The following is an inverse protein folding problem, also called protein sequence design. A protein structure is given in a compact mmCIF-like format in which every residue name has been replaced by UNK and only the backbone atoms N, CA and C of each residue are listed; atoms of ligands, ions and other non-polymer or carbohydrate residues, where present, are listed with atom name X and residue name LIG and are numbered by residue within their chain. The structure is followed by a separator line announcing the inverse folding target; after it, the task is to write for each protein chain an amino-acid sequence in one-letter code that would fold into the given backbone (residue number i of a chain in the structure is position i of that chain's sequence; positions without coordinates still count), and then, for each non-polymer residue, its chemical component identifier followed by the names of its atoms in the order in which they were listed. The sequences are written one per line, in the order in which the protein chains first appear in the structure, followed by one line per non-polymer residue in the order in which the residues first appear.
data_IF_932410650874
#
_entry.id   IF_932410650874
#
_cell.length_a   1.000
_cell.length_b   1.000
_cell.length_c   1.000
_cell.angle_alpha   90.00
_cell.angle_beta   90.00
_cell.angle_gamma   90.00
#
_symmetry.space_group_name_H-M   'P 1'
#
loop_
_entity.id
_entity.type
_entity.pdbx_description
1 polymer ?
#
# COMPACT_ATOMS: atom_id res chain seq x y z
N UNK A 1 -18.84 52.76 22.66
CA UNK A 1 -19.73 51.41 23.56
C UNK A 1 -19.99 50.48 23.13
N UNK A 2 -21.30 51.10 22.21
CA UNK A 2 -22.03 49.78 21.71
C UNK A 2 -21.37 48.89 20.46
N UNK A 3 -20.53 49.40 19.83
CA UNK A 3 -19.52 48.73 18.97
C UNK A 3 -18.29 47.89 19.11
N UNK A 4 -17.81 48.02 20.84
CA UNK A 4 -16.74 47.61 20.97
C UNK A 4 -17.33 45.95 21.96
N UNK A 5 -19.03 46.25 22.24
CA UNK A 5 -19.92 45.51 23.03
C UNK A 5 -20.00 44.62 21.75
N UNK A 6 -20.54 45.12 20.83
CA UNK A 6 -20.90 44.20 19.99
C UNK A 6 -19.88 43.38 19.27
N UNK A 7 -18.62 44.46 19.12
CA UNK A 7 -17.55 42.93 18.31
C UNK A 7 -16.89 42.07 19.78
N UNK A 8 -17.36 42.45 21.14
CA UNK A 8 -17.08 41.32 21.86
C UNK A 8 -17.60 40.25 21.82
N UNK A 9 -19.41 40.26 21.36
CA UNK A 9 -20.55 39.05 21.33
C UNK A 9 -20.16 38.67 19.61
N UNK A 10 -19.51 39.41 18.69
CA UNK A 10 -18.99 38.95 17.20
C UNK A 10 -18.06 38.44 17.06
N UNK A 11 -16.83 38.91 17.40
CA UNK A 11 -15.72 37.90 17.80
C UNK A 11 -16.01 36.75 17.69
N UNK A 12 -16.12 36.07 19.43
CA UNK A 12 -16.27 34.49 19.37
C UNK A 12 -17.30 34.04 18.19
N UNK A 13 -18.23 34.10 18.02
CA UNK A 13 -18.99 33.92 17.02
C UNK A 13 -18.71 33.58 15.73
N UNK A 14 -17.72 34.48 14.79
CA UNK A 14 -16.96 34.70 13.75
C UNK A 14 -15.58 34.00 14.43
N UNK A 15 -15.22 33.48 15.09
CA UNK A 15 -14.31 32.38 16.01
C UNK A 15 -14.47 31.00 15.79
N UNK A 16 -15.50 31.04 16.45
CA UNK A 16 -16.17 29.83 16.46
C UNK A 16 -16.73 29.37 15.03
N UNK A 17 -17.45 29.97 14.20
CA UNK A 17 -17.54 29.71 12.96
C UNK A 17 -16.57 29.71 11.87
N UNK A 18 -15.51 29.59 12.39
CA UNK A 18 -14.34 29.90 11.34
C UNK A 18 -13.27 28.56 11.81
N UNK A 19 -13.48 28.54 13.49
CA UNK A 19 -13.12 27.49 13.53
C UNK A 19 -13.60 25.85 12.99
N UNK A 20 -14.97 26.00 13.12
CA UNK A 20 -16.08 24.75 12.52
C UNK A 20 -15.83 24.60 11.19
N UNK A 21 -15.83 25.64 10.36
CA UNK A 21 -15.56 25.83 8.86
C UNK A 21 -14.30 25.12 8.63
N UNK A 22 -13.35 25.41 9.22
CA UNK A 22 -11.78 24.85 9.26
C UNK A 22 -11.62 23.56 9.41
N UNK A 23 -11.93 22.90 11.09
CA UNK A 23 -11.95 21.98 11.26
C UNK A 23 -13.13 20.43 10.43
N UNK A 24 -14.09 21.25 9.84
CA UNK A 24 -15.05 20.31 8.65
C UNK A 24 -14.18 20.77 7.42
N UNK A 25 -13.23 21.60 6.65
CA UNK A 25 -12.60 21.27 5.72
C UNK A 25 -11.36 20.61 5.91
N UNK A 26 -10.79 20.32 7.35
CA UNK A 26 -9.86 19.64 7.31
C UNK A 26 -10.01 18.21 8.04
N UNK A 27 -11.25 18.00 8.38
CA UNK A 27 -11.37 16.30 8.30
C UNK A 27 -12.54 15.68 7.66
N UNK A 28 -13.16 16.66 6.60
CA UNK A 28 -14.18 15.81 5.99
C UNK A 28 -14.32 16.90 4.80
N UNK A 29 -13.16 17.07 3.95
CA UNK A 29 -13.06 16.95 2.47
C UNK A 29 -12.56 15.89 2.00
N UNK A 30 -13.21 15.08 0.84
CA UNK A 30 -13.02 13.66 -0.02
C UNK A 30 -11.28 13.71 -0.26
N UNK A 31 -10.66 13.18 -0.08
CA UNK A 31 -9.31 12.94 -0.57
C UNK A 31 -9.14 11.46 -0.77
N UNK A 32 -7.96 11.23 -1.75
CA UNK A 32 -7.68 10.57 -2.83
C UNK A 32 -7.27 9.10 -1.81
N UNK A 33 -7.88 7.64 -1.79
CA UNK A 33 -7.24 7.17 -0.81
C UNK A 33 -6.20 6.34 -1.17
N UNK A 34 -5.39 6.58 -2.47
CA UNK A 34 -4.35 5.67 -3.10
C UNK A 34 -3.83 5.29 -1.91
N UNK A 35 -2.88 6.15 -1.53
CA UNK A 35 -2.05 6.55 -0.44
C UNK A 35 -2.36 5.64 1.57
N UNK A 36 -3.60 5.04 1.61
CA UNK A 36 -4.06 4.38 2.44
C UNK A 36 -3.76 2.79 1.70
N UNK A 37 -4.15 3.11 0.73
CA UNK A 37 -4.04 1.45 -0.14
C UNK A 37 -2.20 1.07 0.24
N UNK A 38 -1.47 1.62 0.35
CA UNK A 38 0.25 1.63 0.16
C UNK A 38 0.65 1.34 1.68
N UNK A 39 -0.28 2.18 2.57
CA UNK A 39 0.07 2.35 3.88
C UNK A 39 -0.70 1.22 4.22
N UNK A 40 -2.02 0.62 4.02
CA UNK A 40 -2.15 -0.86 4.26
C UNK A 40 -1.08 -2.20 3.80
N UNK A 41 -0.46 -2.03 2.90
CA UNK A 41 0.16 -3.07 2.25
C UNK A 41 1.77 -2.95 2.93
N UNK A 42 2.06 -1.52 3.37
CA UNK A 42 3.13 -1.49 3.67
C UNK A 42 3.14 -2.17 5.02
N UNK A 43 1.98 -1.72 6.68
CA UNK A 43 1.52 -1.99 7.21
C UNK A 43 1.36 -3.59 7.79
N UNK A 44 0.71 -4.36 6.73
CA UNK A 44 0.13 -5.63 6.45
C UNK A 44 1.36 -6.70 6.37
N UNK A 45 2.60 -6.21 5.51
CA UNK A 45 3.63 -7.25 5.33
C UNK A 45 4.19 -6.73 6.44
N UNK A 46 4.58 -5.80 7.40
CA UNK A 46 5.25 -5.61 8.42
C UNK A 46 4.56 -6.48 9.77
N UNK A 47 3.41 -6.39 9.63
CA UNK A 47 2.76 -7.10 10.49
C UNK A 47 3.20 -9.03 10.45
N UNK A 48 2.86 -9.07 8.83
CA UNK A 48 2.80 -10.57 8.30
C UNK A 48 4.51 -11.12 8.74
N UNK A 49 5.87 -9.90 8.40
CA UNK A 49 6.63 -10.58 9.07
C UNK A 49 6.97 -10.81 10.25
N UNK A 50 6.50 -9.68 11.25
CA UNK A 50 6.75 -10.20 12.30
C UNK A 50 5.86 -11.08 13.29
N UNK A 51 4.93 -11.82 12.47
CA UNK A 51 4.04 -13.35 13.14
C UNK A 51 5.37 -13.89 12.34
N UNK A 52 5.72 -14.43 11.30
CA UNK A 52 7.14 -15.11 11.23
C UNK A 52 7.90 -15.25 11.79
N UNK A 53 7.91 -14.01 12.19
CA UNK A 53 9.26 -14.23 13.33
C UNK A 53 8.56 -14.90 14.27
N UNK A 54 7.76 -14.32 15.29
CA UNK A 54 7.16 -15.13 16.76
C UNK A 54 7.14 -16.54 16.18
N UNK A 55 6.75 -17.12 14.74
CA UNK A 55 6.70 -18.35 14.48
C UNK A 55 7.94 -19.19 14.73
N UNK A 56 8.79 -18.60 14.76
CA UNK A 56 10.50 -19.33 14.76
C UNK A 56 10.39 -19.85 15.88
N UNK A 57 9.89 -19.72 17.63
CA UNK A 57 9.77 -20.03 18.53
C UNK A 57 8.40 -19.94 19.17
N UNK A 58 7.17 -20.30 18.81
CA UNK A 58 5.86 -19.98 18.98
C UNK A 58 5.71 -19.86 20.26
N UNK A 59 6.08 -21.12 20.96
CA UNK A 59 6.18 -21.78 22.59
C UNK A 59 6.84 -20.75 22.92
N UNK A 60 8.09 -20.24 22.98
CA UNK A 60 8.75 -19.23 23.61
C UNK A 60 7.70 -18.10 24.14
N UNK A 61 7.53 -17.45 23.07
CA UNK A 61 6.49 -16.26 23.07
C UNK A 61 5.25 -16.78 23.80
N UNK A 62 4.89 -17.26 23.03
CA UNK A 62 2.91 -17.55 23.76
C UNK A 62 2.62 -18.41 24.17
N UNK A 63 3.22 -19.82 24.55
CA UNK A 63 2.98 -20.63 25.63
C UNK A 63 3.19 -20.30 27.25
N UNK A 64 2.24 -21.74 27.86
CA UNK A 64 1.91 -21.16 29.14
C UNK A 64 3.64 -21.35 29.79
N UNK A 65 4.95 -22.00 29.46
CA UNK A 65 5.81 -22.31 29.97
C UNK A 65 7.07 -21.13 28.92
N UNK A 66 6.14 -20.13 28.36
CA UNK A 66 6.95 -19.13 27.52
C UNK A 66 7.79 -18.26 28.23
N UNK A 67 9.01 -17.12 27.70
CA UNK A 67 9.46 -16.14 28.24
C UNK A 67 8.76 -15.10 29.45
N UNK A 68 7.30 -15.44 29.29
CA UNK A 68 6.40 -14.08 29.54
C UNK A 68 5.35 -15.09 30.47
N UNK A 69 5.62 -15.73 31.45
CA UNK A 69 4.21 -16.24 32.46
C UNK A 69 3.04 -15.41 32.15
N UNK A 70 2.09 -16.49 31.66
CA UNK A 70 0.83 -15.50 31.07
C UNK A 70 -0.24 -14.81 32.33
N UNK A 71 0.07 -15.64 33.46
CA UNK A 71 -0.72 -15.14 34.71
C UNK A 71 0.41 -13.82 35.64
N UNK A 72 1.80 -13.70 35.40
CA UNK A 72 2.32 -12.52 35.47
C UNK A 72 1.85 -11.13 34.68
N UNK A 73 1.97 -11.61 33.19
CA UNK A 73 1.19 -10.58 32.08
C UNK A 73 0.25 -10.13 32.74
N UNK A 74 -1.09 -10.66 32.69
CA UNK A 74 -2.24 -10.49 32.87
C UNK A 74 -2.48 -9.58 34.34
N UNK A 75 -1.52 -10.19 35.68
CA UNK A 75 -1.56 -9.26 36.75
C UNK A 75 -1.26 -7.99 36.03
N UNK A 76 0.03 -7.40 35.42
CA UNK A 76 0.34 -6.45 34.86
C UNK A 76 -0.21 -5.67 34.43
N UNK A 77 -1.04 -6.38 33.51
CA UNK A 77 -2.03 -5.59 33.08
C UNK A 77 -3.47 -5.09 33.74
N UNK A 78 -4.08 -5.79 34.70
CA UNK A 78 -4.90 -5.55 35.44
C UNK A 78 -4.53 -4.34 36.54
N UNK A 79 -3.30 -4.11 36.59
CA UNK A 79 -2.44 -2.58 37.51
C UNK A 79 -2.77 -1.58 36.99
N UNK A 80 -1.62 -1.93 35.67
CA UNK A 80 -1.47 -0.85 34.90
C UNK A 80 -2.81 -0.23 33.57
N UNK A 81 -3.34 -1.38 33.47
CA UNK A 81 -4.30 -1.02 32.14
C UNK A 81 -5.65 -2.07 32.14
N UNK A 82 -6.35 -1.94 33.57
CA UNK A 82 -7.40 -2.98 33.46
C UNK A 82 -8.69 -3.23 32.69
N UNK A 83 -8.47 -2.28 31.56
CA UNK A 83 -9.00 -2.53 29.87
C UNK A 83 -8.52 -3.41 29.15
N UNK A 84 -7.31 -3.80 29.27
CA UNK A 84 -6.39 -4.58 28.35
C UNK A 84 -6.66 -5.72 28.30
N UNK A 85 -6.93 -6.54 26.26
CA UNK A 85 -7.59 -7.10 26.34
C UNK A 85 -5.76 -8.17 25.31
N UNK A 86 -6.57 -9.47 25.25
CA UNK A 86 -5.99 -10.22 24.20
C UNK A 86 -6.58 -11.25 23.65
N UNK A 87 -6.89 -12.12 22.50
CA UNK A 87 -7.73 -13.12 22.51
C UNK A 87 -5.99 -14.24 22.98
N UNK A 88 -5.21 -14.16 23.07
CA UNK A 88 -3.95 -15.41 23.07
C UNK A 88 -4.24 -15.80 24.86
N UNK A 89 -4.48 -15.13 25.79
CA UNK A 89 -4.57 -15.93 26.75
C UNK A 89 -6.12 -16.74 26.97
N UNK A 90 -6.29 -17.10 25.81
CA UNK A 90 -7.59 -18.06 26.14
C UNK A 90 -7.31 -19.04 24.93
N UNK A 91 -5.84 -18.90 24.32
CA UNK A 91 -5.76 -20.34 23.53
C UNK A 91 -4.77 -21.28 23.90
N UNK A 92 -5.12 -22.56 23.91
CA UNK A 92 -4.36 -23.44 24.74
C UNK A 92 -3.20 -23.82 23.79
N UNK A 93 -2.31 -24.22 24.48
CA UNK A 93 -0.58 -24.78 23.81
C UNK A 93 -1.23 -25.52 22.57
N UNK A 94 -1.71 -26.46 22.44
CA UNK A 94 -1.97 -27.34 21.14
C UNK A 94 -2.79 -26.80 20.22
N UNK A 95 -3.70 -25.33 20.63
CA UNK A 95 -4.13 -24.33 19.27
C UNK A 95 -3.05 -23.59 19.16
N UNK A 96 -1.94 -23.35 19.79
CA UNK A 96 -1.11 -21.74 19.35
C UNK A 96 -0.50 -22.32 17.61
N UNK A 97 -0.41 -23.00 16.96
CA UNK A 97 -0.30 -22.90 15.89
C UNK A 97 -0.85 -23.30 14.67
N UNK A 98 -1.98 -23.25 15.14
CA UNK A 98 -3.19 -23.41 14.36
C UNK A 98 -3.74 -21.64 14.37
N UNK A 99 -4.19 -21.29 15.31
CA UNK A 99 -4.67 -19.66 16.05
C UNK A 99 -3.38 -18.84 15.09
N UNK A 100 -2.11 -19.00 14.82
CA UNK A 100 -0.95 -17.92 14.40
C UNK A 100 -1.11 -18.50 13.01
N UNK A 101 -1.51 -19.62 12.17
CA UNK A 101 -1.59 -19.95 11.16
C UNK A 101 -3.40 -18.87 10.68
N UNK A 102 -3.96 -19.15 11.66
CA UNK A 102 -5.11 -18.35 10.92
C UNK A 102 -5.15 -16.73 10.89
N UNK A 103 -3.75 -16.23 12.04
CA UNK A 103 -3.51 -15.07 12.16
C UNK A 103 -2.48 -14.34 10.95
N UNK A 104 -1.58 -15.19 10.07
CA UNK A 104 -0.92 -14.86 9.33
C UNK A 104 -1.78 -15.03 7.64
N UNK A 105 -2.91 -15.98 7.86
CA UNK A 105 -3.90 -15.40 6.82
C UNK A 105 -4.91 -14.33 6.50
N UNK A 106 -5.66 -14.07 7.75
CA UNK A 106 -5.98 -12.78 7.89
C UNK A 106 -4.90 -11.78 7.51
N UNK A 107 -4.08 -11.68 8.13
CA UNK A 107 -2.62 -10.88 7.80
C UNK A 107 -2.63 -10.39 6.59
N UNK A 108 -2.34 -12.03 5.33
CA UNK A 108 -2.04 -12.14 4.31
C UNK A 108 -2.87 -11.76 3.51
N UNK A 109 -4.58 -11.68 3.89
CA UNK A 109 -5.78 -11.14 2.77
C UNK A 109 -5.77 -9.66 3.34
N UNK A 110 -5.40 -9.08 4.86
CA UNK A 110 -5.38 -7.71 5.19
C UNK A 110 -4.29 -6.74 3.94
N UNK A 111 -2.98 -7.78 3.76
CA UNK A 111 -2.26 -7.21 3.03
C UNK A 111 -2.02 -7.18 1.52
N UNK A 112 -3.09 -7.88 1.00
CA UNK A 112 -3.64 -8.07 -0.38
C UNK A 112 -5.13 -6.96 -0.58
N UNK A 113 -5.57 -6.74 0.51
CA UNK A 113 -7.09 -6.07 0.44
C UNK A 113 -8.21 -7.20 0.03
N UNK A 114 -8.25 -7.90 0.78
CA UNK A 114 -9.59 -9.11 0.30
C UNK A 114 -10.34 -8.88 1.53
N UNK A 115 -11.72 -8.64 1.28
CA UNK A 115 -12.64 -8.22 2.67
C UNK A 115 -11.57 -6.94 3.18
N UNK A 116 -11.66 -6.15 2.68
CA UNK A 116 -10.57 -5.19 3.21
C UNK A 116 -11.14 -4.38 4.77
N UNK A 117 -12.55 -4.84 4.48
CA UNK A 117 -13.01 -3.73 5.90
C UNK A 117 -13.12 -4.91 7.11
N UNK A 118 -13.52 -6.12 7.02
CA UNK A 118 -13.11 -7.18 7.76
C UNK A 118 -11.90 -7.53 8.26
N UNK A 119 -11.22 -8.03 7.58
CA UNK A 119 -10.04 -8.08 7.72
C UNK A 119 -9.01 -6.59 8.02
N UNK A 120 -9.28 -5.76 7.79
CA UNK A 120 -8.86 -4.83 8.47
C UNK A 120 -8.80 -4.66 10.22
N UNK A 121 -10.02 -4.47 10.53
CA UNK A 121 -10.64 -4.87 12.25
C UNK A 121 -10.11 -6.22 12.52
N UNK A 122 -9.47 -7.19 11.79
CA UNK A 122 -9.22 -8.50 12.33
C UNK A 122 -7.63 -8.38 12.79
N UNK A 123 -7.04 -7.45 11.51
CA UNK A 123 -5.62 -7.12 11.81
C UNK A 123 -5.11 -6.39 12.83
N UNK A 124 -6.06 -5.21 13.43
CA UNK A 124 -5.88 -4.88 14.10
C UNK A 124 -6.12 -5.59 15.93
N UNK A 125 -7.62 -6.85 16.01
CA UNK A 125 -7.50 -7.02 16.89
C UNK A 125 -5.97 -8.20 17.03
N UNK A 126 -5.83 -8.79 15.83
CA UNK A 126 -4.84 -9.83 16.19
C UNK A 126 -3.32 -8.40 16.78
N UNK A 127 -2.85 -7.19 15.53
CA UNK A 127 -1.51 -6.85 16.58
C UNK A 127 -1.84 -6.51 17.74
N UNK A 128 -2.99 -5.92 18.70
CA UNK A 128 -3.24 -5.30 19.77
C UNK A 128 -3.04 -7.26 20.48
N UNK A 129 -3.66 -7.82 20.59
CA UNK A 129 -3.88 -8.96 21.29
C UNK A 129 -2.06 -9.65 21.21
N UNK A 130 -1.37 -9.51 20.13
CA UNK A 130 0.53 -10.08 20.14
C UNK A 130 1.35 -8.89 21.22
N UNK A 131 0.80 -7.82 21.16
CA UNK A 131 1.43 -6.76 21.83
C UNK A 131 0.99 -6.72 23.44
N UNK A 132 -0.12 -7.74 23.47
CA UNK A 132 -0.93 -7.49 24.80
C UNK A 132 0.03 -8.85 25.49
N UNK A 133 0.20 -9.89 25.09
CA UNK A 133 0.55 -11.03 24.82
C UNK A 133 2.06 -11.09 25.11
N UNK A 134 2.58 -10.40 24.43
CA UNK A 134 3.95 -10.50 24.40
C UNK A 134 4.59 -9.43 24.79
N UNK A 135 4.46 -8.94 26.17
CA UNK A 135 5.26 -7.64 26.71
C UNK A 135 6.83 -7.52 26.27
N UNK A 136 7.54 -8.52 26.52
CA UNK A 136 9.10 -9.08 26.38
C UNK A 136 9.88 -8.09 25.06
N UNK A 137 8.61 -8.41 23.96
CA UNK A 137 9.50 -7.82 22.65
C UNK A 137 8.64 -6.44 22.12
N UNK A 138 8.32 -6.01 23.21
CA UNK A 138 7.11 -4.69 22.63
C UNK A 138 8.75 -3.63 22.30
N UNK A 139 8.50 -3.07 21.45
CA UNK A 139 8.61 -1.33 21.33
C UNK A 139 8.18 -0.56 20.62
N UNK A 140 8.63 0.27 20.42
CA UNK A 140 7.88 1.27 19.45
C UNK A 140 7.20 1.11 18.10
N UNK A 141 7.80 0.02 17.23
CA UNK A 141 6.89 -0.81 16.35
C UNK A 141 5.55 -1.14 16.70
N UNK A 142 5.38 -1.93 17.56
CA UNK A 142 3.96 -2.50 17.91
C UNK A 142 3.17 -1.18 18.22
N UNK A 143 3.64 -0.23 18.74
CA UNK A 143 3.03 0.73 19.07
C UNK A 143 2.16 1.67 17.79
N UNK A 144 3.14 2.11 16.66
CA UNK A 144 3.26 2.24 15.67
C UNK A 144 2.28 1.66 14.63
N UNK A 145 2.28 0.47 14.59
CA UNK A 145 1.47 -0.42 13.35
C UNK A 145 -0.08 -0.54 14.00
N UNK A 146 0.13 -0.83 15.55
CA UNK A 146 -1.03 -0.56 15.95
C UNK A 146 -1.99 0.45 15.75
N UNK A 147 -1.17 1.73 15.99
CA UNK A 147 -2.23 2.82 15.72
C UNK A 147 -2.58 2.97 14.28
N UNK A 148 -1.92 2.50 13.22
CA UNK A 148 -1.96 2.57 11.63
C UNK A 148 -3.34 2.14 11.77
N UNK A 149 -3.01 0.57 11.95
CA UNK A 149 -4.00 -0.65 11.79
C UNK A 149 -5.29 0.03 12.09
N UNK A 150 -5.67 0.35 13.75
CA UNK A 150 -6.84 0.96 14.21
C UNK A 150 -7.41 2.12 12.95
N UNK A 151 -6.80 3.18 12.79
CA UNK A 151 -6.93 3.93 11.91
C UNK A 151 -7.78 3.57 10.63
N UNK A 152 -6.80 2.30 10.01
CA UNK A 152 -7.30 1.30 8.92
C UNK A 152 -8.94 1.10 9.28
N UNK A 153 -8.80 0.74 10.44
CA UNK A 153 -9.53 -0.48 10.31
C UNK A 153 -11.07 0.27 10.87
N UNK A 154 -11.08 1.29 11.53
CA UNK A 154 -11.89 2.15 12.02
C UNK A 154 -12.90 3.12 10.71
N UNK A 155 -11.65 2.98 9.92
CA UNK A 155 -12.21 4.36 8.57
C UNK A 155 -12.99 3.27 7.05
N UNK A 156 -12.47 2.41 7.20
CA UNK A 156 -13.37 1.00 6.36
C UNK A 156 -12.55 2.05 5.12
N UNK A 157 -11.93 2.43 4.87
CA UNK A 157 -10.83 3.63 3.21
C UNK A 157 -10.35 2.45 2.78
N UNK A 158 -9.02 1.74 3.73
CA UNK A 158 -8.30 1.24 2.96
C UNK A 158 -8.06 0.22 1.75
N UNK A 159 -9.43 -0.42 1.84
CA UNK A 159 -9.61 -0.92 0.26
C UNK A 159 -10.47 -0.42 -0.66
N UNK A 160 -10.38 1.20 -0.86
CA UNK A 160 -11.32 2.04 -2.04
C UNK A 160 -10.17 2.12 -3.16
N UNK A 161 -8.71 1.67 -2.64
CA UNK A 161 -7.73 1.95 -3.74
C UNK A 161 -6.56 0.60 -3.49
N UNK A 162 -5.70 0.15 -4.29
CA UNK A 162 -4.62 -0.47 -4.49
C UNK A 162 -5.22 -2.10 -3.49
N UNK A 163 -6.05 -2.58 -3.99
CA UNK A 163 -6.98 -3.52 -3.48
C UNK A 163 -7.22 -4.75 -3.89
N UNK A 164 -7.15 -6.28 -3.89
CA UNK A 164 -7.68 -7.19 -4.48
C UNK A 164 -9.16 -7.36 -4.32
N UNK A 165 -10.13 -6.47 -3.22
CA UNK A 165 -11.54 -6.71 -3.64
C UNK A 165 -11.80 -5.32 -4.88
N UNK A 166 -11.42 -4.39 -5.19
CA UNK A 166 -11.57 -3.63 -6.12
C UNK A 166 -10.86 -4.09 -7.08
N UNK A 167 -9.61 -4.89 -7.54
CA UNK A 167 -9.55 -5.20 -8.76
C UNK A 167 -10.28 -6.05 -9.33
N UNK A 168 -10.88 -7.39 -8.17
CA UNK A 168 -11.98 -8.05 -8.55
C UNK A 168 -13.53 -7.67 -8.98
N UNK A 169 -13.59 -6.84 -8.43
CA UNK A 169 -14.63 -5.48 -8.91
C UNK A 169 -14.72 -5.24 -10.14
N UNK A 170 -13.49 -4.82 -10.46
CA UNK A 170 -13.30 -3.95 -11.42
C UNK A 170 -12.93 -5.75 -13.07
N UNK A 171 -12.65 -6.32 -12.30
CA UNK A 171 -12.46 -7.57 -13.31
C UNK A 171 -13.87 -7.97 -13.94
N UNK A 172 -15.04 -8.27 -12.50
CA UNK A 172 -16.08 -8.64 -12.88
C UNK A 172 -16.85 -7.88 -13.90
N UNK A 173 -16.78 -6.96 -13.91
CA UNK A 173 -17.56 -5.48 -14.63
C UNK A 173 -16.50 -5.78 -16.10
N UNK A 174 -15.00 -6.14 -16.00
CA UNK A 174 -14.65 -6.42 -17.78
C UNK A 174 -15.11 -7.23 -18.25
N UNK A 175 -14.95 -8.52 -16.94
CA UNK A 175 -15.45 -9.63 -18.00
C UNK A 175 -17.17 -9.48 -18.60
N UNK A 176 -17.58 -8.92 -18.04
CA UNK A 176 -19.46 -8.69 -18.07
C UNK A 176 -18.98 -7.65 -19.50
N UNK A 177 -18.67 -6.53 -19.64
CA UNK A 177 -18.40 -5.84 -20.77
C UNK A 177 -17.79 -6.67 -22.08
N UNK A 178 -17.02 -7.19 -21.61
CA UNK A 178 -16.32 -7.90 -23.04
C UNK A 178 -17.23 -8.91 -23.67
N UNK A 179 -18.23 -9.61 -22.68
CA UNK A 179 -18.85 -11.01 -23.32
C UNK A 179 -20.03 -9.92 -24.20
N UNK A 180 -20.68 -8.40 -23.78
CA UNK A 180 -21.68 -8.09 -24.23
C UNK A 180 -20.88 -7.63 -25.72
N UNK A 181 -20.83 -8.23 -26.66
CA UNK A 181 -20.20 -8.17 -28.11
C UNK A 181 -21.25 -6.71 -28.75
N UNK A 182 -20.36 -5.86 -28.70
CA UNK A 182 -20.94 -4.67 -29.51
C UNK A 182 -20.17 -5.08 -31.58
N UNK A 183 -21.05 -4.15 -31.79
CA UNK A 183 -20.62 -3.95 -33.68
C UNK A 183 -20.25 -2.79 -34.05
N UNK A 184 -19.63 -1.82 -33.09
CA UNK A 184 -18.53 -1.57 -32.90
C UNK A 184 -16.98 -1.81 -33.05
N UNK A 185 -17.16 -2.66 -32.17
CA UNK A 185 -15.76 -3.50 -31.42
C UNK A 185 -15.44 -3.33 -30.28
N UNK A 186 -15.72 -2.14 -29.93
CA UNK A 186 -15.52 -0.93 -28.96
C UNK A 186 -16.41 -1.49 -27.82
N UNK A 187 -15.82 -1.63 -26.21
CA UNK A 187 -16.23 -2.00 -25.07
C UNK A 187 -15.31 -1.01 -24.12
N UNK A 188 -16.16 -0.38 -23.21
CA UNK A 188 -15.59 0.36 -22.22
C UNK A 188 -15.88 -0.16 -20.72
N UNK A 189 -15.05 0.01 -19.63
CA UNK A 189 -15.26 -0.03 -18.62
C UNK A 189 -15.44 1.34 -17.72
N UNK A 190 -16.04 1.78 -16.50
CA UNK A 190 -15.14 2.92 -15.98
C UNK A 190 -14.29 2.74 -15.55
N UNK A 191 -13.87 4.49 -15.18
CA UNK A 191 -12.53 4.41 -14.93
C UNK A 191 -12.05 3.67 -13.92
N UNK A 192 -10.78 3.40 -13.58
CA UNK A 192 -10.32 3.01 -12.23
C UNK A 192 -9.58 3.70 -11.48
N UNK A 193 -9.55 5.30 -11.81
CA UNK A 193 -8.80 6.13 -10.82
C UNK A 193 -9.88 5.60 -9.68
N UNK A 194 -9.35 5.89 -8.48
CA UNK A 194 -10.67 5.81 -7.07
C UNK A 194 -10.99 7.03 -6.98
N UNK A 195 -11.84 6.91 -6.01
CA UNK A 195 -13.15 7.79 -5.81
C UNK A 195 -12.53 8.81 -4.44
N UNK A 196 -12.42 10.13 -4.48
CA UNK A 196 -11.82 10.45 -3.27
C UNK A 196 -12.96 10.53 -1.93
N UNK A 197 -12.82 10.21 -0.90
CA UNK A 197 -13.84 9.86 -0.36
C UNK A 197 -13.60 10.44 1.18
N UNK A 198 -14.28 10.74 2.45
CA UNK A 198 -14.57 11.61 3.90
C UNK A 198 -13.77 10.02 4.09
N UNK A 199 -14.10 9.21 4.34
CA UNK A 199 -13.26 8.31 5.22
C UNK A 199 -11.76 8.17 4.87
N UNK A 200 -11.65 8.14 3.85
CA UNK A 200 -10.23 8.49 3.12
C UNK A 200 -9.34 9.75 3.77
N UNK A 201 -9.96 10.77 3.71
CA UNK A 201 -9.23 12.14 4.51
C UNK A 201 -9.10 11.82 5.61
N UNK A 202 -10.57 11.12 6.55
CA UNK A 202 -10.51 11.24 7.97
C UNK A 202 -9.21 9.92 8.61
N UNK A 203 -9.30 9.22 7.59
CA UNK A 203 -7.48 8.00 8.01
C UNK A 203 -6.55 8.88 8.14
N UNK A 204 -6.29 8.98 6.77
CA UNK A 204 -4.91 9.98 6.43
C UNK A 204 -4.82 10.98 7.67
N UNK A 205 -5.99 11.64 7.81
CA UNK A 205 -5.81 13.11 8.67
C UNK A 205 -5.02 12.86 10.41
N UNK A 206 -6.20 11.58 10.69
CA UNK A 206 -5.44 10.95 12.21
C UNK A 206 -3.99 10.43 11.99
N UNK A 207 -3.61 9.63 10.92
CA UNK A 207 -2.44 9.41 10.52
C UNK A 207 -1.32 10.40 10.71
N UNK A 208 -1.77 11.44 10.30
CA UNK A 208 -0.40 12.64 9.87
C UNK A 208 -0.59 13.60 11.28
N UNK A 209 -1.57 13.45 11.83
CA UNK A 209 -1.77 14.14 13.41
C UNK A 209 -0.44 13.63 14.21
N UNK A 210 -1.29 12.03 14.07
CA UNK A 210 -0.28 11.12 15.36
C UNK A 210 1.20 11.00 14.87
N UNK A 211 1.20 11.23 13.73
CA UNK A 211 3.09 11.51 13.01
C UNK A 211 3.65 12.76 13.43
N UNK A 212 2.48 13.69 13.45
CA UNK A 212 2.84 15.21 14.10
C UNK A 212 3.50 15.10 16.02
N UNK A 213 2.83 14.38 16.69
CA UNK A 213 2.76 14.14 17.93
C UNK A 213 3.78 13.43 17.90
N UNK A 214 4.15 11.98 17.50
CA UNK A 214 5.25 11.27 17.43
C UNK A 214 6.69 11.86 17.41
N UNK A 215 6.72 12.74 16.14
CA UNK A 215 7.99 13.68 15.49
C UNK A 215 8.49 14.94 16.99
N UNK A 216 6.81 15.27 17.04
CA UNK A 216 7.40 16.66 17.60
C UNK A 216 7.45 16.24 19.21
N UNK A 217 6.71 15.07 20.12
CA UNK A 217 6.94 14.66 21.30
C UNK A 217 8.53 14.06 21.37
N UNK A 218 9.08 13.04 20.64
CA UNK A 218 10.36 12.87 20.24
C UNK A 218 11.81 13.89 20.50
N UNK A 219 11.38 15.40 19.82
CA UNK A 219 12.13 16.06 19.47
C UNK A 219 11.84 16.53 21.08
N UNK A 220 10.93 17.31 21.41
CA UNK A 220 10.57 17.70 23.07
C UNK A 220 11.33 16.50 24.07
N UNK A 221 11.13 15.62 23.75
CA UNK A 221 12.09 14.12 24.65
C UNK A 221 13.44 14.59 24.84
N UNK A 222 14.11 14.58 23.54
CA UNK A 222 15.45 14.70 23.36
C UNK A 222 16.30 16.32 24.14
N UNK A 223 15.26 17.24 23.76
CA UNK A 223 15.67 18.45 24.49
C UNK A 223 16.08 18.50 26.20
N UNK A 224 15.28 17.08 26.75
CA UNK A 224 15.56 16.98 28.31
C UNK A 224 17.50 16.44 28.32
N UNK A 225 18.02 15.65 27.11
CA UNK A 225 19.01 15.53 27.60
C UNK A 225 20.11 16.47 27.06
N UNK A 226 21.31 16.55 28.08
CA UNK A 226 22.09 17.24 27.66
C UNK A 226 23.30 17.07 26.60
N UNK A 227 23.11 15.33 26.11
CA UNK A 227 23.68 14.65 24.92
C UNK A 227 23.29 16.16 23.78
N UNK A 228 21.90 15.54 23.84
CA UNK A 228 21.72 16.70 22.56
C UNK A 228 21.56 18.19 22.50
N UNK A 229 22.39 18.95 23.53
CA UNK A 229 22.87 20.39 23.42
C UNK A 229 24.48 20.33 23.20
N UNK A 230 25.27 19.17 23.41
CA UNK A 230 26.47 19.48 23.29
C UNK A 230 26.82 18.93 22.00
N UNK A 231 25.87 18.14 21.10
CA UNK A 231 26.10 17.51 19.84
C UNK A 231 26.54 16.31 19.45
N UNK A 232 26.81 15.68 20.71
CA UNK A 232 26.97 14.32 20.74
C UNK A 232 26.40 12.80 20.86
N UNK A 233 24.78 13.22 21.18
CA UNK A 233 23.90 11.94 21.10
C UNK A 233 23.39 10.80 19.95
N UNK A 234 23.91 11.26 18.77
CA UNK A 234 23.97 10.45 18.11
C UNK A 234 25.54 9.23 18.35
N UNK A 235 26.39 10.34 18.69
CA UNK A 235 27.84 9.35 18.88
C UNK A 235 27.55 8.01 20.54
N UNK A 236 26.59 8.65 21.24
CA UNK A 236 26.41 7.61 22.20
C UNK A 236 25.45 6.31 21.81
N UNK A 237 24.34 6.41 20.97
CA UNK A 237 23.57 5.64 20.25
C UNK A 237 24.77 4.46 19.26
N UNK A 238 25.72 4.64 18.14
CA UNK A 238 26.24 4.56 17.57
C UNK A 238 27.78 3.64 18.22
N UNK A 239 28.21 4.06 19.55
CA UNK A 239 29.09 3.66 20.01
C UNK A 239 28.42 2.54 21.38
N UNK A 240 27.21 2.20 21.07
CA UNK A 240 26.59 1.37 22.34
C UNK A 240 26.50 -0.04 21.42
N UNK A 241 27.07 -0.98 22.31
CA UNK A 241 27.28 -2.61 22.59
C UNK A 241 25.54 -2.83 22.06
N UNK A 242 24.81 -2.19 22.79
CA UNK A 242 23.17 -2.42 22.55
C UNK A 242 22.30 -2.56 21.26
N UNK A 243 22.82 -1.27 20.89
CA UNK A 243 22.39 -1.11 19.59
C UNK A 243 23.33 -1.25 18.16
N UNK A 244 24.49 -1.27 18.49
CA UNK A 244 25.51 -1.32 17.08
C UNK A 244 25.67 -2.48 17.07
N UNK A 245 25.66 -2.97 15.52
CA UNK A 245 25.60 -4.29 14.88
C UNK A 245 26.91 -3.95 13.55
N UNK A 246 26.87 -2.86 12.89
CA UNK A 246 28.10 -2.58 12.67
C UNK A 246 29.11 -1.65 12.97
N UNK A 247 29.96 -1.80 12.97
CA UNK A 247 31.69 -1.07 13.47
C UNK A 247 31.53 1.01 12.86
N UNK A 248 30.45 1.36 13.44
CA UNK A 248 30.81 2.70 13.37
C UNK A 248 31.93 3.39 13.89
N UNK A 249 32.50 3.16 15.02
CA UNK A 249 33.14 3.95 15.91
C UNK A 249 34.84 4.92 15.13
N UNK A 250 34.55 4.79 13.77
CA UNK A 250 35.35 5.35 13.15
C UNK A 250 34.77 6.99 12.44
N UNK A 251 33.51 6.48 13.21
CA UNK A 251 32.99 8.08 12.92
C UNK A 251 33.64 9.14 14.48
N UNK A 252 33.93 8.47 14.78
CA UNK A 252 34.66 9.42 16.09
C UNK A 252 35.86 10.24 15.84
N UNK A 253 36.50 9.88 14.60
CA UNK A 253 37.66 11.16 13.82
C UNK A 253 36.81 12.57 13.11
N UNK A 254 35.26 12.00 13.03
CA UNK A 254 34.83 13.08 12.38
C UNK A 254 33.46 13.92 13.66
N UNK A 255 33.81 14.63 14.54
CA UNK A 255 33.05 15.27 15.59
C UNK A 255 31.77 16.17 15.34
N UNK A 256 32.05 16.73 14.03
CA UNK A 256 31.64 17.91 13.65
C UNK A 256 30.62 16.97 12.49
N UNK A 257 30.79 16.33 12.12
CA UNK A 257 29.42 15.12 11.33
C UNK A 257 28.66 14.86 12.36
N UNK A 258 28.57 14.34 13.45
CA UNK A 258 28.73 13.68 14.73
C UNK A 258 27.06 14.77 15.43
N UNK A 259 28.14 15.85 15.44
CA UNK A 259 27.26 17.38 15.75
C UNK A 259 26.08 17.79 14.98
N UNK A 260 26.41 17.98 13.66
CA UNK A 260 25.73 18.23 12.54
C UNK A 260 24.64 16.86 12.60
N UNK A 261 24.41 15.66 12.45
CA UNK A 261 23.38 15.13 12.47
C UNK A 261 22.75 15.20 13.42
N UNK A 262 23.51 15.21 14.72
CA UNK A 262 22.87 15.23 16.33
C UNK A 262 21.51 16.54 16.05
N UNK A 263 22.39 17.78 15.77
CA UNK A 263 21.04 18.75 15.76
C UNK A 263 19.90 18.87 14.78
N UNK A 264 20.66 17.74 13.60
CA UNK A 264 19.68 17.71 12.11
C UNK A 264 18.64 16.93 12.93
N UNK A 265 18.86 16.24 13.56
CA UNK A 265 17.72 15.06 13.76
C UNK A 265 16.83 16.11 14.81
N UNK A 266 17.45 16.87 15.66
CA UNK A 266 16.68 17.49 16.57
C UNK A 266 16.15 18.68 15.95
N UNK A 267 16.51 19.78 14.92
CA UNK A 267 15.62 20.64 14.10
C UNK A 267 14.51 19.67 13.04
N UNK A 268 14.43 19.23 12.51
CA UNK A 268 13.77 18.20 12.06
C UNK A 268 12.85 17.61 12.74
N UNK A 269 12.82 17.17 13.70
CA UNK A 269 11.58 16.70 14.67
C UNK A 269 10.56 17.31 15.57
N UNK A 270 11.82 18.61 15.54
CA UNK A 270 10.58 19.85 16.25
C UNK A 270 10.64 20.66 14.89
N UNK A 271 11.04 20.54 13.88
CA UNK A 271 10.28 21.25 12.76
C UNK A 271 9.04 20.55 12.23
N UNK A 272 9.45 19.49 11.93
CA UNK A 272 8.45 18.56 11.66
C UNK A 272 6.70 19.01 11.84
N UNK A 273 6.40 19.18 12.98
CA UNK A 273 4.65 19.62 13.38
C UNK A 273 4.31 20.44 12.46
N UNK A 274 5.14 21.60 12.39
CA UNK A 274 4.96 22.53 11.64
C UNK A 274 5.43 22.90 9.95
N UNK A 275 6.18 22.52 9.99
CA UNK A 275 6.52 22.56 8.28
C UNK A 275 6.51 21.37 7.24
N UNK A 276 5.50 20.26 8.38
CA UNK A 276 5.36 19.09 7.04
C UNK A 276 4.08 20.07 6.14
N UNK A 277 3.35 20.19 7.18
CA UNK A 277 2.04 21.49 6.63
C UNK A 277 2.51 22.25 5.02
N UNK A 278 3.50 22.91 5.05
CA UNK A 278 4.28 23.77 3.80
C UNK A 278 4.76 22.78 2.55
N UNK A 279 3.72 23.26 1.70
CA UNK A 279 3.86 22.26 0.37
C UNK A 279 5.06 22.54 -0.21
N UNK A 280 5.58 22.95 -0.50
CA UNK A 280 7.41 23.41 -0.96
C UNK A 280 8.38 22.76 0.19
N UNK A 281 8.31 22.74 0.91
CA UNK A 281 8.87 22.21 2.69
C UNK A 281 8.95 20.39 2.54
N UNK A 282 7.47 20.37 2.21
CA UNK A 282 6.35 18.84 2.28
C UNK A 282 7.74 17.85 1.79
N UNK A 283 8.32 17.59 0.19
CA UNK A 283 9.11 16.91 -0.36
C UNK A 283 10.47 16.51 0.89
N UNK A 284 11.33 17.83 0.82
CA UNK A 284 12.31 17.46 1.77
C UNK A 284 12.35 17.30 3.10
N UNK A 285 11.10 17.36 3.55
CA UNK A 285 11.05 16.60 5.24
C UNK A 285 10.56 15.38 4.92
N UNK A 286 9.94 14.91 3.88
CA UNK A 286 9.64 13.21 3.89
C UNK A 286 11.13 12.98 3.59
N UNK A 287 11.73 13.47 2.74
CA UNK A 287 13.21 12.60 2.02
C UNK A 287 14.10 12.89 3.29
N UNK A 288 14.11 13.77 4.23
CA UNK A 288 15.06 13.68 5.52
C UNK A 288 14.23 12.82 6.65
N UNK A 289 12.64 12.61 7.18
CA UNK A 289 12.54 11.60 7.33
C UNK A 289 13.03 9.81 7.16
N UNK A 290 12.90 9.49 5.38
CA UNK A 290 13.43 8.44 4.90
C UNK A 290 15.08 8.27 5.14
N UNK A 291 16.06 9.46 5.15
CA UNK A 291 17.08 9.41 5.08
C UNK A 291 17.36 9.12 7.06
N UNK A 292 17.01 10.04 7.48
CA UNK A 292 17.08 9.87 8.95
C UNK A 292 16.55 8.27 9.59
N UNK A 293 15.64 7.16 8.87
CA UNK A 293 15.20 6.15 9.06
C UNK A 293 16.03 5.12 8.60
N UNK A 294 16.53 5.33 7.60
CA UNK A 294 17.99 4.53 6.93
C UNK A 294 19.13 4.14 7.99
N UNK A 295 19.19 5.83 8.37
CA UNK A 295 20.05 6.26 9.19
C UNK A 295 19.89 5.25 10.20
N UNK A 296 19.17 5.28 11.28
CA UNK A 296 18.49 4.40 11.91
C UNK A 296 18.90 2.74 11.99
N UNK A 297 18.26 3.06 10.84
CA UNK A 297 18.50 0.84 10.20
C UNK A 297 19.81 0.65 10.19
N UNK A 298 20.64 1.51 9.75
CA UNK A 298 22.18 1.39 9.22
C UNK A 298 22.81 1.36 10.93
N UNK A 299 22.52 2.12 12.03
CA UNK A 299 23.22 2.30 13.03
C UNK A 299 23.07 1.19 14.33
N UNK A 300 21.53 1.23 14.04
CA UNK A 300 20.69 0.12 14.89
C UNK A 300 19.51 -0.84 14.08
N UNK A 301 19.94 -1.36 13.62
CA UNK A 301 19.53 -2.62 12.66
C UNK A 301 18.27 -3.24 13.04
N UNK A 302 18.00 -3.30 14.79
CA UNK A 302 16.99 -3.54 15.34
C UNK A 302 15.80 -2.73 15.77
N UNK A 303 15.99 -1.57 15.41
CA UNK A 303 14.96 -0.78 15.26
C UNK A 303 14.22 -0.50 13.40
N UNK A 304 14.98 -1.45 12.59
CA UNK A 304 14.53 -1.41 11.40
C UNK A 304 13.25 -1.35 11.18
N UNK A 305 12.41 -1.99 11.64
CA UNK A 305 10.81 -2.25 11.76
C UNK A 305 10.37 -1.15 11.89
N UNK A 306 10.74 -0.39 13.04
CA UNK A 306 9.75 0.72 13.64
C UNK A 306 10.22 1.91 12.50
N UNK A 307 11.42 1.78 11.86
CA UNK A 307 11.62 3.06 11.04
C UNK A 307 10.88 2.61 9.95
N UNK A 308 10.44 1.41 9.52
CA UNK A 308 9.33 0.92 7.68
C UNK A 308 8.48 1.59 8.27
N UNK A 309 7.96 1.40 9.24
CA UNK A 309 6.42 2.02 10.09
C UNK A 309 6.39 2.94 10.36
N UNK A 310 7.34 3.86 10.63
CA UNK A 310 6.97 5.56 10.54
C UNK A 310 7.61 5.88 8.45
N UNK A 311 8.41 5.21 8.08
CA UNK A 311 8.26 5.47 6.41
C UNK A 311 6.31 5.28 6.13
N UNK A 312 5.85 4.24 6.15
CA UNK A 312 4.79 3.60 5.82
C UNK A 312 3.89 4.89 6.09
N UNK A 313 4.11 5.48 7.57
CA UNK A 313 3.07 6.71 7.99
C UNK A 313 2.86 7.72 7.01
N UNK A 314 4.48 8.06 6.95
CA UNK A 314 4.47 9.01 5.84
C UNK A 314 4.26 9.31 4.67
N UNK A 315 3.37 8.08 3.91
CA UNK A 315 2.72 8.43 3.03
C UNK A 315 1.99 8.72 3.17
N UNK A 316 0.93 9.19 4.35
CA UNK A 316 -0.08 10.15 4.71
C UNK A 316 0.13 11.30 4.17
N UNK A 317 1.32 11.74 3.75
CA UNK A 317 1.48 12.71 3.02
C UNK A 317 1.91 13.43 1.48
N UNK A 318 1.75 11.72 0.69
CA UNK A 318 2.19 12.00 -0.28
C UNK A 318 0.91 12.14 -1.38
N UNK A 319 0.79 12.49 -2.22
CA UNK A 319 -0.19 12.77 -3.22
C UNK A 319 -0.17 11.47 -3.65
N UNK A 320 -2.10 11.03 -4.48
CA UNK A 320 -2.09 9.75 -4.31
C UNK A 320 -2.06 10.01 -6.40
N UNK A 321 -2.76 11.37 -6.93
CA UNK A 321 -2.61 11.47 -8.33
C UNK A 321 -0.38 11.41 -8.77
N UNK A 322 0.06 11.64 -8.00
CA UNK A 322 1.20 11.84 -7.96
C UNK A 322 2.21 10.37 -7.81
N UNK A 323 1.62 9.40 -6.92
CA UNK A 323 1.42 8.06 -7.10
C UNK A 323 1.42 7.45 -8.22
N UNK A 324 0.49 7.65 -8.38
CA UNK A 324 0.09 6.92 -9.80
C UNK A 324 0.96 7.74 -11.25
N UNK A 325 1.16 8.53 -11.07
CA UNK A 325 1.47 9.26 -12.12
C UNK A 325 3.10 8.55 -12.45
N UNK A 326 4.09 8.42 -11.24
CA UNK A 326 5.18 7.47 -11.40
C UNK A 326 5.05 6.19 -11.88
N UNK A 327 3.85 5.50 -12.40
CA UNK A 327 3.66 4.32 -13.15
C UNK A 327 2.60 4.48 -13.99
N UNK A 328 1.75 5.42 -14.33
CA UNK A 328 0.65 5.41 -15.22
C UNK A 328 1.01 6.64 -16.03
N UNK A 329 2.40 7.61 -15.84
CA UNK A 329 2.55 8.96 -16.65
C UNK A 329 1.66 9.92 -16.35
N UNK A 330 1.35 11.10 -16.47
CA UNK A 330 0.35 12.20 -17.02
C UNK A 330 -0.69 12.21 -17.07
N UNK A 331 -1.56 10.56 -17.75
CA UNK A 331 -2.66 10.40 -18.27
C UNK A 331 -3.97 10.99 -18.48
N UNK A 332 -2.83 11.87 -19.88
CA UNK A 332 -3.67 12.59 -20.71
C UNK A 332 -3.79 12.06 -22.03
N UNK A 333 -3.88 10.57 -22.30
CA UNK A 333 -4.13 10.40 -23.79
C UNK A 333 -3.36 8.17 -23.64
N UNK A 334 -4.78 7.58 -24.35
CA UNK A 334 -4.41 6.73 -24.32
C UNK A 334 -2.87 6.27 -25.21
N UNK A 335 -2.32 4.98 -24.28
CA UNK A 335 -0.94 5.02 -24.63
C UNK A 335 -1.04 3.87 -25.92
N UNK A 336 -1.87 2.91 -26.40
CA UNK A 336 -2.44 2.65 -27.23
C UNK A 336 -3.37 1.62 -27.47
N UNK A 337 -3.51 1.12 -28.85
CA UNK A 337 -4.74 0.53 -29.02
C UNK A 337 -4.60 -1.16 -28.88
N UNK A 338 -5.30 -2.04 -27.85
CA UNK A 338 -4.43 -3.28 -27.84
C UNK A 338 -5.95 -4.38 -29.05
N UNK A 339 -5.22 -5.25 -30.21
CA UNK A 339 -6.40 -5.59 -30.88
C UNK A 339 -6.27 -7.34 -30.31
N UNK A 340 -7.31 -7.68 -30.08
CA UNK A 340 -7.74 -8.82 -29.23
C UNK A 340 -8.82 -9.89 -30.60
N UNK A 341 -8.99 -10.95 -30.31
CA UNK A 341 -9.98 -11.96 -30.91
C UNK A 341 -10.97 -11.97 -29.74
N UNK A 342 -12.26 -11.08 -30.36
CA UNK A 342 -13.41 -11.26 -29.45
C UNK A 342 -13.80 -12.39 -29.71
N UNK A 343 -14.07 -13.01 -30.68
CA UNK A 343 -14.73 -14.74 -30.69
C UNK A 343 -13.53 -15.75 -29.78
N UNK A 344 -12.68 -15.38 -28.94
CA UNK A 344 -11.64 -16.78 -28.45
C UNK A 344 -11.83 -16.05 -27.01
N UNK A 345 -12.65 -17.01 -25.99
CA UNK A 345 -12.71 -17.00 -24.60
C UNK A 345 -11.62 -16.07 -23.61
N UNK A 346 -10.44 -16.66 -24.21
CA UNK A 346 -9.10 -16.81 -23.34
C UNK A 346 -8.75 -15.44 -23.95
N UNK A 347 -8.68 -14.94 -25.04
CA UNK A 347 -8.51 -13.57 -25.54
C UNK A 347 -9.16 -12.24 -25.08
N UNK A 348 -10.97 -12.63 -24.86
CA UNK A 348 -11.68 -12.13 -23.93
C UNK A 348 -11.40 -11.97 -22.04
N UNK A 349 -10.90 -12.77 -21.62
CA UNK A 349 -10.40 -12.85 -20.45
C UNK A 349 -8.96 -12.26 -20.49
N UNK A 350 -8.43 -12.47 -20.96
CA UNK A 350 -7.04 -11.72 -20.65
C UNK A 350 -7.52 -10.03 -20.99
N UNK A 351 -8.15 -9.36 -22.19
CA UNK A 351 -8.42 -8.26 -21.82
C UNK A 351 -9.21 -7.73 -20.62
N UNK A 352 -10.54 -8.37 -20.37
CA UNK A 352 -10.58 -8.33 -18.80
C UNK A 352 -9.71 -7.63 -17.88
N UNK A 353 -8.65 -8.83 -17.78
CA UNK A 353 -7.87 -8.64 -17.17
C UNK A 353 -6.82 -7.22 -17.02
N UNK A 354 -6.45 -7.05 -18.17
CA UNK A 354 -5.56 -6.16 -18.70
C UNK A 354 -6.57 -4.67 -18.38
N UNK A 355 -7.20 -5.12 -18.23
CA UNK A 355 -8.48 -3.65 -18.38
C UNK A 355 -9.02 -3.38 -16.73
N UNK A 356 -9.52 -4.02 -16.19
CA UNK A 356 -9.17 -4.43 -14.41
C UNK A 356 -7.67 -3.78 -14.42
N UNK A 357 -7.07 -4.18 -14.51
CA UNK A 357 -5.51 -3.58 -14.28
C UNK A 357 -5.17 -1.95 -14.53
N UNK A 358 -5.72 -1.76 -15.53
CA UNK A 358 -5.77 -0.30 -16.17
C UNK A 358 -6.59 0.53 -15.58
N UNK A 359 -6.45 1.22 -14.29
CA UNK A 359 -7.45 2.04 -13.93
C UNK A 359 -7.59 3.60 -14.57
N UNK A 360 -6.21 4.27 -15.65
CA UNK A 360 -6.55 5.33 -15.78
C UNK A 360 -6.58 4.96 -17.66
N UNK A 361 -7.27 4.08 -17.46
CA UNK A 361 -7.40 3.75 -19.42
C UNK A 361 -6.51 4.16 -20.22
N UNK A 362 -5.53 3.57 -20.27
CA UNK A 362 -4.19 3.92 -21.00
C UNK A 362 -4.35 3.06 -22.40
N UNK A 363 -4.92 1.78 -21.94
CA UNK A 363 -5.20 0.69 -22.75
C UNK A 363 -6.85 1.21 -23.69
N UNK A 364 -6.83 1.09 -24.83
CA UNK A 364 -8.10 0.98 -25.83
C UNK A 364 -8.45 -0.55 -26.39
N UNK A 365 -9.27 -1.44 -26.07
CA UNK A 365 -9.54 -2.66 -26.73
C UNK A 365 -10.44 -2.60 -27.58
N UNK A 366 -9.92 -3.08 -28.83
CA UNK A 366 -10.43 -3.60 -30.41
C UNK A 366 -10.93 -5.30 -30.37
N UNK A 367 -11.59 -4.81 -30.76
CA UNK A 367 -12.50 -6.71 -31.52
C UNK A 367 -12.50 -6.42 -32.60
N UNK A 368 -11.41 -7.34 -33.11
CA UNK A 368 -10.99 -7.96 -34.49
C UNK A 368 -12.20 -8.80 -35.24
N UNK A 369 -13.39 -9.06 -34.40
CA UNK A 369 -14.13 -9.26 -35.04
C UNK A 369 -15.35 -8.14 -35.82
N UNK A 370 -15.02 -7.60 -35.01
CA UNK A 370 -16.33 -6.15 -35.26
C UNK A 370 -15.31 -4.92 -36.20
N UNK A 371 -14.00 -5.23 -36.76
CA UNK A 371 -13.23 -3.61 -36.76
C UNK A 371 -12.42 -4.22 -38.34
N UNK A 372 -12.38 -3.32 -38.72
CA UNK A 372 -11.16 -3.50 -40.18
C UNK A 372 -9.75 -3.03 -39.95
N UNK A 373 -8.62 -3.89 -39.45
CA UNK A 373 -7.77 -3.45 -38.81
C UNK A 373 -7.00 -2.65 -39.98
N UNK A 374 -7.45 -2.50 -41.15
CA UNK A 374 -6.87 -1.68 -41.76
C UNK A 374 -6.95 -0.13 -41.38
N UNK A 375 -8.01 -0.04 -40.96
CA UNK A 375 -8.54 1.33 -40.17
C UNK A 375 -7.90 1.78 -38.91
N UNK A 376 -7.22 0.52 -38.22
CA UNK A 376 -6.71 1.17 -37.11
C UNK A 376 -5.43 0.97 -37.59
N UNK A 377 -4.52 0.46 -38.75
CA UNK A 377 -3.42 0.64 -38.49
C UNK A 377 -3.14 0.31 -40.37
N UNK A 378 -2.53 0.80 -41.64
CA UNK A 378 -2.27 0.48 -42.70
C UNK A 378 -1.79 -0.65 -42.53
N UNK A 379 -0.54 -0.89 -42.15
CA UNK A 379 0.46 -2.00 -42.02
C UNK A 379 -0.28 -3.65 -41.30
N UNK A 380 -1.42 -3.79 -40.88
CA UNK A 380 -2.29 -5.11 -40.39
C UNK A 380 -2.76 -5.40 -41.13
N UNK A 381 -3.22 -6.82 -41.09
CA UNK A 381 -3.63 -7.86 -41.75
C UNK A 381 -4.27 -8.77 -40.98
N UNK A 382 -5.79 -8.71 -40.75
CA UNK A 382 -6.54 -9.81 -40.45
C UNK A 382 -5.76 -10.87 -40.10
N UNK A 383 -5.51 -12.09 -40.96
CA UNK A 383 -4.46 -13.15 -41.18
C UNK A 383 -3.39 -12.83 -39.48
N UNK A 384 -2.79 -11.71 -39.71
CA UNK A 384 -1.48 -11.78 -38.69
C UNK A 384 -2.06 -11.28 -37.27
N UNK A 385 -3.24 -10.27 -37.50
CA UNK A 385 -4.02 -10.37 -35.60
C UNK A 385 -4.88 -11.49 -35.53
N UNK A 386 -5.15 -12.70 -35.84
CA UNK A 386 -5.89 -13.46 -35.55
C UNK A 386 -4.94 -14.54 -35.62
N UNK A 387 -3.32 -14.35 -35.46
CA UNK A 387 -2.52 -15.24 -34.59
C UNK A 387 -1.37 -14.88 -33.64
N UNK A 388 -1.63 -13.65 -33.14
CA UNK A 388 -1.04 -13.14 -32.05
C UNK A 388 -1.69 -11.91 -31.93
N UNK A 389 -1.48 -11.55 -30.75
CA UNK A 389 -2.02 -10.49 -29.85
C UNK A 389 -1.29 -8.83 -30.51
N UNK A 390 -1.54 -7.86 -31.35
CA UNK A 390 -1.13 -6.65 -31.26
C UNK A 390 -1.20 -5.56 -30.86
N UNK A 391 -0.29 -4.65 -30.33
CA UNK A 391 -0.54 -3.29 -29.62
C UNK A 391 -0.45 -2.52 -30.62
N UNK A 392 -0.81 -1.59 -31.22
CA UNK A 392 -0.71 -0.33 -31.77
C UNK A 392 -0.82 0.47 -30.56
N UNK A 393 0.67 1.52 -30.78
CA UNK A 393 1.22 2.53 -29.62
C UNK A 393 0.93 3.65 -30.46
N UNK A 394 0.53 4.95 -29.67
CA UNK A 394 0.17 6.14 -29.65
C UNK A 394 1.12 7.06 -30.62
N UNK A 395 2.36 6.74 -30.73
CA UNK A 395 4.01 6.56 -31.74
C UNK A 395 3.73 5.93 -33.27
N UNK A 396 2.50 4.99 -32.84
CA UNK A 396 2.72 4.12 -34.67
C UNK A 396 3.20 2.90 -34.48
N UNK A 397 3.65 2.65 -33.86
CA UNK A 397 4.52 1.29 -33.25
C UNK A 397 3.90 0.32 -33.25
N UNK A 398 4.39 -0.77 -33.58
CA UNK A 398 3.54 -1.90 -33.64
C UNK A 398 4.50 -2.94 -32.31
N UNK A 399 4.11 -3.51 -31.35
CA UNK A 399 4.34 -4.47 -30.61
C UNK A 399 3.45 -6.07 -30.98
N UNK A 400 3.97 -7.59 -31.17
CA UNK A 400 3.39 -8.69 -31.31
C UNK A 400 3.84 -9.44 -30.32
N UNK A 401 3.07 -9.90 -29.86
CA UNK A 401 2.47 -11.15 -28.92
C UNK A 401 3.33 -10.99 -28.12
N UNK A 402 4.57 -11.62 -27.18
CA UNK A 402 5.12 -11.47 -25.95
C UNK A 402 5.71 -9.86 -26.10
N UNK A 403 5.78 -9.32 -26.43
CA UNK A 403 6.62 -7.91 -27.10
C UNK A 403 5.37 -6.97 -26.60
N UNK A 404 4.56 -7.53 -27.21
CA UNK A 404 2.76 -6.17 -26.68
C UNK A 404 2.69 -7.22 -25.11
N UNK A 405 2.68 -8.47 -24.99
CA UNK A 405 2.11 -8.47 -23.76
C UNK A 405 3.75 -8.08 -22.06
N UNK A 406 4.65 -7.69 -22.97
CA UNK A 406 6.18 -6.86 -22.01
C UNK A 406 5.43 -5.45 -22.05
N UNK A 407 5.35 -4.63 -22.81
CA UNK A 407 5.03 -3.25 -23.40
C UNK A 407 4.04 -3.33 -22.26
N UNK A 408 2.55 -3.64 -22.32
CA UNK A 408 1.23 -3.68 -22.02
C UNK A 408 2.09 -3.68 -20.48
N UNK A 409 2.54 -4.70 -20.00
CA UNK A 409 3.29 -5.19 -18.12
C UNK A 409 3.54 -3.83 -17.85
N UNK A 410 4.55 -3.07 -18.89
CA UNK A 410 5.32 -2.22 -17.72
C UNK A 410 4.24 -0.62 -18.07
N UNK A 411 3.18 -0.44 -18.88
CA UNK A 411 2.28 0.26 -18.65
C UNK A 411 1.42 0.09 -17.57
N UNK A 412 1.09 -0.76 -17.03
CA UNK A 412 -0.29 -0.83 -16.02
C UNK A 412 0.70 -0.99 -14.80
N UNK A 413 0.30 -0.13 -13.62
CA UNK A 413 0.69 -0.76 -12.18
C UNK A 413 1.04 -2.23 -11.46
N UNK A 414 0.07 -2.82 -11.95
CA UNK A 414 0.04 -3.94 -11.45
C UNK A 414 0.69 -5.07 -12.00
N UNK A 415 0.83 -4.77 -13.12
CA UNK A 415 1.83 -5.98 -13.70
C UNK A 415 3.18 -5.14 -14.14
N UNK A 416 3.75 -3.88 -13.43
CA UNK A 416 4.78 -3.54 -13.86
C UNK A 416 5.93 -4.50 -13.55
N UNK A 417 6.11 -5.10 -12.42
CA UNK A 417 7.49 -6.03 -11.83
C UNK A 417 7.31 -6.92 -13.35
N UNK A 418 6.66 -7.46 -13.95
CA UNK A 418 6.67 -8.61 -14.64
C UNK A 418 7.46 -7.75 -16.24
N UNK A 419 6.91 -6.42 -16.39
CA UNK A 419 7.49 -5.87 -17.55
C UNK A 419 8.83 -5.13 -17.17
N UNK A 420 9.40 -5.19 -16.16
CA UNK A 420 10.72 -5.09 -16.18
C UNK A 420 11.40 -6.27 -16.37
N UNK A 421 11.00 -7.42 -15.75
CA UNK A 421 12.01 -8.81 -15.62
C UNK A 421 11.94 -9.80 -17.36
N UNK A 422 10.68 -9.12 -17.47
CA UNK A 422 10.13 -9.83 -19.32
C UNK A 422 10.60 -9.34 -20.10
N UNK A 423 11.77 -8.26 -20.14
CA UNK A 423 12.71 -8.12 -21.52
C UNK A 423 13.93 -8.67 -20.97
N UNK A 424 14.25 -8.98 -19.56
CA UNK A 424 15.80 -10.14 -19.83
C UNK A 424 15.68 -11.42 -21.11
N UNK A 425 17.12 -10.60 -21.45
CA UNK A 425 17.56 -12.12 -22.55
C UNK A 425 16.81 -13.32 -22.75
N UNK A 426 17.39 -13.75 -21.39
CA UNK A 426 16.77 -14.85 -20.95
C UNK A 426 15.59 -15.59 -20.86
N UNK A 427 14.62 -14.58 -19.79
CA UNK A 427 13.08 -14.45 -19.62
C UNK A 427 12.59 -13.83 -21.31
N UNK A 428 12.90 -13.75 -22.20
CA UNK A 428 11.97 -13.02 -23.02
C UNK A 428 12.11 -14.08 -24.44
N UNK A 429 13.52 -15.02 -24.09
CA UNK A 429 13.37 -16.59 -25.33
C UNK A 429 12.23 -17.02 -24.68
N UNK A 430 12.10 -17.31 -23.39
CA UNK A 430 11.45 -18.33 -22.77
C UNK A 430 9.97 -17.75 -22.81
N UNK A 431 9.67 -16.84 -23.00
CA UNK A 431 8.56 -16.18 -22.86
C UNK A 431 7.74 -16.29 -24.00
N UNK A 432 8.76 -15.72 -25.80
CA UNK A 432 8.25 -15.53 -26.84
C UNK A 432 7.93 -17.55 -26.99
N UNK A 433 8.78 -18.57 -26.46
CA UNK A 433 8.34 -19.94 -26.47
C UNK A 433 6.65 -19.75 -25.96
N UNK A 434 6.97 -19.66 -24.39
CA UNK A 434 5.66 -20.08 -23.77
C UNK A 434 3.90 -19.30 -24.48
N UNK A 435 4.39 -17.85 -24.72
CA UNK A 435 3.50 -17.48 -25.39
C UNK A 435 3.35 -18.24 -27.08
N UNK A 436 3.75 -18.32 -27.80
CA UNK A 436 3.36 -19.19 -28.97
C UNK A 436 2.86 -20.14 -28.89
N UNK A 437 3.25 -20.95 -27.96
CA UNK A 437 2.16 -22.15 -27.42
C UNK A 437 1.01 -22.49 -26.98
N UNK A 438 1.21 -21.27 -26.07
CA UNK A 438 -0.67 -20.96 -26.09
C UNK A 438 -1.61 -19.96 -27.18
N UNK A 439 -0.59 -19.66 -27.71
CA UNK A 439 -1.55 -18.81 -28.85
C UNK A 439 -2.04 -20.24 -30.24
N UNK A 440 -0.74 -21.15 -30.21
CA UNK A 440 -1.13 -22.13 -30.60
C UNK A 440 -2.33 -22.56 -30.39
N UNK A 441 -2.56 -22.98 -29.00
CA UNK A 441 -3.67 -23.56 -28.31
C UNK A 441 -5.01 -22.88 -28.10
N UNK A 442 -5.32 -21.88 -29.24
CA UNK A 442 -6.85 -20.72 -28.77
C UNK A 442 -7.70 -21.71 -29.55
N UNK A 443 -8.90 -21.68 -29.12
CA UNK A 443 -10.09 -22.12 -29.86
C UNK A 443 -10.37 -21.52 -30.53
N UNK A 444 -10.62 -21.74 -31.82
CA UNK A 444 -10.86 -20.52 -32.91
C UNK A 444 -12.07 -21.32 -33.59
N UNK A 445 -12.51 -22.83 -33.33
CA UNK A 445 -14.16 -23.33 -34.33
C UNK A 445 -15.06 -23.62 -33.69
N UNK A 446 -15.10 -23.48 -32.40
CA UNK A 446 -15.78 -23.95 -31.50
C UNK A 446 -17.09 -22.87 -30.63
N UNK A 447 -18.01 -23.74 -31.11
CA UNK A 447 -19.25 -22.27 -30.21
C UNK A 447 -19.07 -21.81 -29.21
N UNK A 448 -18.82 -20.24 -29.49
CA UNK A 448 -18.33 -19.74 -28.51
C UNK A 448 -19.36 -19.35 -26.63
N UNK A 449 -19.04 -20.79 -26.23
CA UNK A 449 -19.56 -20.98 -24.96
C UNK A 449 -18.74 -21.17 -23.42
N UNK A 450 -18.60 -20.63 -22.47
CA UNK A 450 -17.72 -20.74 -21.19
C UNK A 450 -17.45 -22.16 -20.95
N UNK A 451 -18.04 -23.04 -21.57
CA UNK A 451 -17.87 -24.51 -20.95
C UNK A 451 -16.77 -24.86 -21.59
N UNK A 452 -16.86 -24.91 -22.76
CA UNK A 452 -15.21 -25.36 -23.93
C UNK A 452 -14.04 -24.99 -23.11
N UNK A 453 -13.77 -24.19 -22.70
CA UNK A 453 -12.57 -24.30 -21.85
C UNK A 453 -12.54 -24.60 -20.36
N UNK A 454 -13.44 -25.29 -19.48
CA UNK A 454 -12.82 -25.59 -18.41
C UNK A 454 -13.15 -24.55 -17.17
N UNK A 455 -14.04 -23.24 -17.26
CA UNK A 455 -14.18 -22.34 -16.66
C UNK A 455 -16.02 -22.72 -15.95
N UNK A 456 -15.98 -23.47 -14.97
CA UNK A 456 -17.05 -23.49 -14.01
C UNK A 456 -17.66 -22.17 -13.50
N UNK A 457 -18.78 -21.68 -13.65
CA UNK A 457 -19.25 -20.62 -12.90
C UNK A 457 -19.43 -21.06 -11.43
N UNK A 458 -18.98 -20.26 -10.26
CA UNK A 458 -19.42 -20.66 -8.79
C UNK A 458 -21.04 -21.55 -8.72
N UNK A 459 -20.71 -22.57 -8.72
CA UNK A 459 -22.25 -23.41 -8.43
C UNK A 459 -22.97 -22.85 -7.39
N UNK A 460 -23.95 -22.23 -7.62
CA UNK A 460 -25.01 -21.55 -6.83
C UNK A 460 -25.75 -23.18 -5.98
N UNK A 461 -25.14 -23.16 -5.06
CA UNK A 461 -25.67 -24.30 -3.99
C UNK A 461 -27.07 -23.68 -3.45
N UNK A 462 -27.44 -25.19 -4.48
CA UNK A 462 -28.93 -25.37 -3.99
C UNK A 462 -29.03 -26.10 -2.23
#
# INVERSE_FOLDING_TARGET
MRRFLNSLVEYPAHLLNTVRRGWNRFFFTPADPTALGLIRISVGVLLFWNLLVYGLDLHAFFGSDGWADPESVRFVHRMQAPAAWSFWFHVPDALLRLVWVACLVVVALFTVGLWSRVTAVLAWVIVVSVARRVPVSLFGFDQIVSAWTLYLAFTFASGQAVSLDRFLARYRLARAAVARRRHDGRWTVPSGVPEPSVSANLALRLIQLHLVLIYGMAGLAKLQGPSWWSGTAIWGVLASAEFGQLDLTWLAAYPWLLNLLTHSALAFELGYPVLIWVRVLRPLLLLTALLMHVGIAISAPGLTEFGLAMFAGNLAFVSGPWLRSLVGGDGKQSAGRVLYDGACPRCRASMALLTAGDPDRLLEPVDLTAVDVATVHPSLTKAACMKAMHLVRADGRIDVGYDAVVTLSRWIPLFWPLGLVGSLPVLSWGGHRAYNAIAASRPRDVLCTDDVCGIHPPSSLT
#
